data_IF_998011657910
#
_entry.id   IF_998011657910
#
_cell.length_a   1.000
_cell.length_b   1.000
_cell.length_c   1.000
_cell.angle_alpha   90.00
_cell.angle_beta   90.00
_cell.angle_gamma   90.00
#
_symmetry.space_group_name_H-M   'P 1'
#
loop_
_entity.id
_entity.type
_entity.pdbx_description
1 polymer ?
#
# COMPACT_ATOMS: atom_id res chain seq x y z
N UNK A 1 1.26 9.16 -25.25
CA UNK A 1 0.21 8.07 -26.35
C UNK A 1 -1.26 8.32 -25.27
N UNK A 2 -1.74 8.98 -26.13
CA UNK A 2 -3.79 9.81 -25.16
C UNK A 2 -4.21 8.89 -25.92
N UNK A 3 -5.16 8.02 -24.91
CA UNK A 3 -6.75 7.29 -24.98
C UNK A 3 -7.50 8.37 -24.41
N UNK A 4 -7.14 9.58 -25.27
CA UNK A 4 -8.53 10.27 -25.14
C UNK A 4 -10.04 9.65 -25.96
N UNK A 5 -10.72 9.46 -24.83
CA UNK A 5 -12.17 9.16 -25.08
C UNK A 5 -12.29 7.38 -25.69
N UNK A 6 -11.70 6.62 -25.39
CA UNK A 6 -12.46 5.01 -25.33
C UNK A 6 -13.56 5.01 -24.64
N UNK A 7 -14.25 3.94 -25.62
CA UNK A 7 -15.55 3.25 -25.10
C UNK A 7 -14.88 2.71 -23.89
N UNK A 8 -16.02 2.54 -22.68
CA UNK A 8 -15.71 2.07 -21.43
C UNK A 8 -15.15 0.29 -21.78
N UNK A 9 -13.87 -0.49 -21.53
CA UNK A 9 -14.10 -1.69 -21.61
C UNK A 9 -14.53 -2.36 -20.27
N UNK A 10 -15.28 -3.39 -20.37
CA UNK A 10 -15.79 -4.17 -19.16
C UNK A 10 -14.59 -4.84 -18.47
N UNK A 11 -14.71 -4.97 -17.72
CA UNK A 11 -13.81 -6.33 -16.85
C UNK A 11 -13.14 -7.58 -17.99
N UNK A 12 -13.68 -8.05 -18.05
CA UNK A 12 -13.65 -9.17 -19.32
C UNK A 12 -12.50 -8.78 -20.15
N UNK A 13 -12.39 -7.70 -20.79
CA UNK A 13 -11.98 -6.94 -22.04
C UNK A 13 -10.40 -6.18 -21.33
N UNK A 14 -10.72 -6.01 -20.20
CA UNK A 14 -9.33 -5.42 -19.49
C UNK A 14 -9.72 -5.48 -18.34
N UNK A 15 -8.82 -6.25 -17.94
CA UNK A 15 -8.87 -7.30 -16.09
C UNK A 15 -7.91 -6.36 -15.33
N UNK A 16 -7.03 -5.62 -15.65
CA UNK A 16 -6.31 -4.82 -14.97
C UNK A 16 -6.42 -3.22 -14.96
N UNK A 17 -6.19 -2.51 -13.66
CA UNK A 17 -5.81 -1.37 -13.34
C UNK A 17 -4.54 -0.98 -12.51
N UNK A 18 -3.61 -0.03 -13.44
CA UNK A 18 -2.57 0.19 -12.53
C UNK A 18 -2.98 1.66 -12.18
N UNK A 19 -2.94 2.02 -10.91
CA UNK A 19 -2.85 3.20 -9.99
C UNK A 19 -1.83 3.69 -9.50
N UNK A 20 -1.67 5.38 -9.10
CA UNK A 20 -0.86 5.90 -8.42
C UNK A 20 -1.81 6.62 -8.17
N UNK A 21 -1.19 7.41 -6.45
CA UNK A 21 -2.07 8.33 -5.59
C UNK A 21 -0.92 9.41 -5.48
N UNK A 22 -1.50 10.88 -5.60
CA UNK A 22 -0.95 11.86 -4.58
C UNK A 22 -1.44 12.18 -3.26
N UNK A 23 -0.56 11.85 -2.43
CA UNK A 23 -1.10 12.49 -1.01
C UNK A 23 -0.48 13.50 -0.38
N UNK A 24 -1.20 14.09 0.67
CA UNK A 24 -0.84 14.90 1.44
C UNK A 24 0.01 14.75 2.96
N UNK A 25 0.54 13.57 3.42
CA UNK A 25 1.07 12.73 4.39
C UNK A 25 1.23 11.27 3.76
N UNK A 26 1.80 10.39 4.76
CA UNK A 26 2.22 8.89 4.57
C UNK A 26 1.60 8.06 5.40
N UNK A 27 -0.19 8.07 5.86
CA UNK A 27 -0.50 7.75 6.75
C UNK A 27 -1.98 8.27 6.37
N UNK A 28 -2.84 6.64 5.72
CA UNK A 28 -4.25 7.05 5.33
C UNK A 28 -4.96 7.50 6.95
N UNK A 29 -4.91 7.10 7.88
CA UNK A 29 -5.27 7.78 8.84
C UNK A 29 -5.58 9.25 9.12
N UNK A 30 -4.70 9.94 9.04
CA UNK A 30 -4.49 11.54 8.80
C UNK A 30 -4.47 12.54 7.20
N UNK A 31 -3.34 11.79 6.54
CA UNK A 31 -3.29 12.10 5.26
C UNK A 31 -4.72 12.06 4.78
N UNK A 32 -4.48 12.56 3.41
CA UNK A 32 -5.50 13.07 2.06
C UNK A 32 -5.12 12.87 0.43
N UNK A 33 -5.94 11.81 -0.28
CA UNK A 33 -5.72 11.98 -1.58
C UNK A 33 -5.76 13.53 -1.94
N UNK A 34 -4.73 13.78 -3.03
CA UNK A 34 -4.94 15.30 -3.76
C UNK A 34 -5.30 14.78 -5.15
N UNK A 35 -4.32 13.85 -5.62
CA UNK A 35 -4.57 13.32 -7.15
C UNK A 35 -4.35 11.79 -7.28
N UNK A 36 -5.37 11.23 -8.47
CA UNK A 36 -5.59 10.35 -8.60
C UNK A 36 -5.20 9.82 -10.23
N UNK A 37 -4.01 9.12 -10.54
CA UNK A 37 -4.02 8.85 -12.17
C UNK A 37 -4.17 7.13 -12.04
N UNK A 38 -4.97 6.60 -13.16
CA UNK A 38 -5.10 4.75 -13.22
C UNK A 38 -5.10 4.78 -15.08
N UNK A 39 -4.17 3.49 -15.00
CA UNK A 39 -4.36 3.45 -16.47
C UNK A 39 -5.34 1.93 -16.35
N UNK A 40 -6.33 1.52 -17.01
CA UNK A 40 -6.94 0.26 -17.37
C UNK A 40 -6.29 -0.38 -18.75
N UNK A 41 -5.71 -1.48 -18.12
CA UNK A 41 -5.19 -2.46 -18.92
C UNK A 41 -5.29 -3.65 -19.08
N UNK A 42 -4.90 -4.15 -20.45
CA UNK A 42 -6.17 -5.14 -21.42
C UNK A 42 -5.31 -6.53 -20.94
N UNK A 43 -5.53 -7.67 -21.21
CA UNK A 43 -4.74 -9.02 -20.66
C UNK A 43 -3.42 -9.76 -20.43
N UNK A 44 -2.64 -8.34 -21.70
CA UNK A 44 -1.45 -8.21 -21.53
C UNK A 44 -0.31 -7.29 -20.95
N UNK A 45 -1.47 -6.63 -19.92
CA UNK A 45 -1.22 -5.19 -19.51
C UNK A 45 -1.02 -4.05 -20.30
N UNK A 46 -1.09 -3.86 -21.27
CA UNK A 46 -1.35 -2.86 -22.25
C UNK A 46 -2.07 -1.73 -21.66
N UNK A 47 -2.10 -0.88 -21.76
CA UNK A 47 -3.30 0.54 -21.90
C UNK A 47 -3.83 0.41 -22.30
N UNK A 48 -5.35 0.42 -22.38
CA UNK A 48 -6.09 0.72 -23.00
C UNK A 48 -7.22 1.78 -22.70
N UNK A 49 -7.29 2.54 -22.07
CA UNK A 49 -8.28 3.66 -20.92
C UNK A 49 -7.25 4.34 -20.05
N UNK A 50 -7.24 5.35 -20.12
CA UNK A 50 -6.35 6.16 -18.85
C UNK A 50 -7.74 6.74 -18.01
N UNK A 51 -7.28 7.36 -17.00
CA UNK A 51 -8.29 8.37 -15.90
C UNK A 51 -7.21 9.14 -14.94
N UNK A 52 -7.47 10.35 -15.11
CA UNK A 52 -6.68 11.57 -13.87
C UNK A 52 -7.60 12.04 -13.30
N UNK A 53 -7.64 12.33 -12.14
CA UNK A 53 -8.71 13.79 -11.34
C UNK A 53 -7.59 14.38 -10.09
N UNK A 54 -7.49 15.68 -10.00
CA UNK A 54 -7.08 16.41 -8.95
C UNK A 54 -8.29 16.22 -7.90
N UNK A 55 -7.95 16.32 -6.59
CA UNK A 55 -8.95 16.06 -5.84
C UNK A 55 -8.60 17.22 -4.50
N UNK A 56 -10.08 17.84 -4.35
CA UNK A 56 -10.25 18.77 -3.14
C UNK A 56 -10.46 18.24 -2.18
N UNK A 57 -9.46 17.90 -0.98
CA UNK A 57 -9.78 17.28 0.71
C UNK A 57 -10.47 18.19 1.33
N UNK A 58 -10.80 19.67 1.36
CA UNK A 58 -11.31 20.45 2.13
C UNK A 58 -10.45 21.49 2.52
N UNK A 59 -11.26 22.17 2.85
CA UNK A 59 -10.49 23.33 3.69
C UNK A 59 -9.83 23.69 4.69
N UNK A 60 -9.91 22.67 5.44
CA UNK A 60 -9.53 22.54 6.78
C UNK A 60 -7.89 21.54 7.22
N UNK A 61 -7.89 20.87 5.59
CA UNK A 61 -6.83 20.19 5.20
C UNK A 61 -5.49 20.80 5.14
N UNK A 62 -4.32 20.26 5.77
CA UNK A 62 -2.72 20.34 5.68
C UNK A 62 -2.66 19.82 4.41
N UNK A 63 -2.40 20.42 3.53
CA UNK A 63 -1.53 19.86 1.89
C UNK A 63 -0.25 19.73 1.99
N UNK A 64 0.20 19.73 3.07
CA UNK A 64 2.03 19.45 2.92
C UNK A 64 2.51 20.46 2.32
N UNK A 65 3.73 20.28 2.23
CA UNK A 65 4.56 20.79 1.14
C UNK A 65 4.00 20.50 -0.76
N UNK A 66 3.70 21.00 -1.26
CA UNK A 66 4.15 21.01 -2.90
C UNK A 66 5.03 20.31 -3.21
N UNK A 67 6.09 20.27 -3.32
CA UNK A 67 6.70 19.33 -3.88
C UNK A 67 7.39 17.70 -3.64
N UNK A 68 6.20 17.61 -2.56
CA UNK A 68 5.50 16.13 -1.97
C UNK A 68 4.66 15.58 -3.23
N UNK A 69 3.93 16.52 -3.81
CA UNK A 69 2.77 15.85 -4.63
C UNK A 69 2.09 16.57 -5.89
N UNK A 70 3.06 17.50 -5.98
CA UNK A 70 3.49 18.61 -7.32
C UNK A 70 2.08 19.40 -7.96
N UNK A 71 1.27 19.69 -6.92
CA UNK A 71 0.23 20.66 -6.69
C UNK A 71 0.04 22.03 -6.21
N UNK A 72 -0.17 22.94 -6.35
CA UNK A 72 -0.10 23.93 -5.78
C UNK A 72 -1.68 23.60 -4.97
N UNK A 73 -1.99 24.73 -3.84
CA UNK A 73 -3.30 25.09 -3.46
C UNK A 73 -4.30 25.54 -3.77
N UNK A 74 -4.49 26.38 -4.96
CA UNK A 74 -4.83 27.12 -6.17
C UNK A 74 -5.30 25.90 -6.64
N UNK A 75 -4.74 24.56 -7.44
CA UNK A 75 -4.96 23.99 -8.28
C UNK A 75 -6.02 22.76 -7.28
N UNK A 76 -5.39 22.42 -6.28
CA UNK A 76 -6.41 21.32 -5.14
C UNK A 76 -7.45 22.13 -4.76
N UNK A 77 -7.65 23.50 -4.82
CA UNK A 77 -8.94 24.43 -4.62
C UNK A 77 -9.99 24.07 -5.83
N UNK A 78 -9.78 24.12 -6.98
CA UNK A 78 -10.39 23.61 -8.00
C UNK A 78 -10.47 22.48 -8.20
N UNK A 79 -9.96 21.64 -7.56
CA UNK A 79 -10.09 20.09 -7.64
C UNK A 79 -11.21 19.58 -7.19
N UNK A 80 -11.64 18.05 -7.13
CA UNK A 80 -13.02 17.21 -7.30
C UNK A 80 -13.08 17.03 -5.83
N UNK A 81 -14.49 17.04 -5.40
CA UNK A 81 -14.26 16.04 -4.01
C UNK A 81 -14.56 14.79 -4.40
N UNK A 82 -13.71 14.10 -3.44
CA UNK A 82 -13.66 12.69 -3.33
C UNK A 82 -15.16 12.03 -3.47
N UNK A 83 -15.86 12.32 -2.89
CA UNK A 83 -17.51 11.67 -2.94
C UNK A 83 -18.08 12.00 -4.30
N UNK A 84 -17.94 12.79 -5.00
CA UNK A 84 -18.30 13.30 -6.52
C UNK A 84 -17.65 12.05 -7.57
N UNK A 85 -16.32 11.04 -7.08
CA UNK A 85 -15.81 10.94 -7.86
C UNK A 85 -15.59 9.05 -7.25
N UNK A 86 -16.02 8.80 -6.33
CA UNK A 86 -16.12 7.58 -6.14
C UNK A 86 -17.08 6.26 -6.70
N UNK A 87 -18.24 6.97 -7.72
CA UNK A 87 -18.75 5.92 -8.18
C UNK A 87 -18.58 5.79 -9.23
N UNK A 88 -17.46 6.29 -9.91
CA UNK A 88 -16.05 6.30 -10.99
C UNK A 88 -15.48 5.36 -10.48
N UNK A 89 -15.00 5.16 -9.55
CA UNK A 89 -13.59 4.82 -9.05
C UNK A 89 -14.30 2.93 -8.85
N UNK A 90 -15.37 3.39 -8.33
CA UNK A 90 -16.14 1.71 -7.75
C UNK A 90 -16.24 1.17 -9.64
N UNK A 91 -17.04 1.78 -10.68
CA UNK A 91 -16.60 1.60 -12.53
C UNK A 91 -15.49 1.02 -12.56
N UNK A 92 -14.41 1.41 -12.23
CA UNK A 92 -13.40 1.32 -13.04
C UNK A 92 -12.15 0.10 -12.02
N UNK A 93 -12.59 0.31 -10.96
CA UNK A 93 -12.15 -0.91 -10.45
C UNK A 93 -12.43 -2.06 -9.66
N UNK A 94 -13.99 -2.44 -9.93
CA UNK A 94 -14.66 -3.30 -9.29
C UNK A 94 -14.64 -4.66 -10.24
N UNK A 95 -14.17 -5.86 -10.10
CA UNK A 95 -13.86 -6.44 -10.46
C UNK A 95 -12.89 -6.73 -11.41
N UNK A 96 -12.03 -5.70 -11.59
CA UNK A 96 -10.66 -6.02 -11.89
C UNK A 96 -9.44 -6.35 -10.46
N UNK A 97 -8.02 -6.39 -11.60
CA UNK A 97 -7.08 -6.83 -10.72
C UNK A 97 -6.73 -5.53 -10.30
N UNK A 98 -6.43 -4.44 -8.87
CA UNK A 98 -5.32 -3.94 -9.04
C UNK A 98 -3.90 -3.66 -8.81
N UNK A 99 -3.53 -3.16 -9.40
CA UNK A 99 -2.14 -3.13 -9.52
C UNK A 99 -1.25 -1.46 -9.15
N UNK A 100 -0.47 -1.88 -8.16
CA UNK A 100 -0.09 -0.57 -6.95
C UNK A 100 1.48 -0.84 -6.47
N UNK A 101 1.97 0.08 -5.98
CA UNK A 101 3.33 0.16 -5.50
C UNK A 101 3.29 0.35 -4.03
N UNK A 102 3.54 -0.54 -3.04
CA UNK A 102 3.45 -0.50 -1.58
C UNK A 102 1.71 -0.46 -2.17
N UNK A 103 1.11 -1.87 -1.90
CA UNK A 103 -0.39 -2.05 -1.35
C UNK A 103 -0.97 -1.19 0.04
N UNK A 104 -0.21 -2.01 0.95
CA UNK A 104 -0.74 -0.89 2.07
C UNK A 104 -0.96 0.44 2.22
N UNK A 105 0.09 1.43 1.87
CA UNK A 105 -0.47 2.63 1.64
C UNK A 105 -1.78 2.87 0.77
N UNK A 106 -1.27 2.98 -0.65
CA UNK A 106 -2.34 3.41 -1.68
C UNK A 106 -3.56 2.27 -1.87
N UNK A 107 -3.69 1.02 -0.82
CA UNK A 107 -5.25 0.56 -0.84
C UNK A 107 -5.79 1.31 0.69
N UNK A 108 -4.63 1.55 1.55
CA UNK A 108 -5.05 2.59 2.81
C UNK A 108 -5.76 3.81 2.42
N UNK A 109 -5.35 4.30 1.69
CA UNK A 109 -6.19 5.65 0.92
C UNK A 109 -7.33 5.59 0.71
N UNK A 110 -7.54 4.71 -0.61
CA UNK A 110 -8.68 4.75 -1.40
C UNK A 110 -9.93 3.74 -0.24
N UNK A 111 -9.60 3.05 0.92
CA UNK A 111 -10.21 2.73 1.53
C UNK A 111 -10.84 3.79 2.44
N UNK A 112 -10.14 4.65 3.08
CA UNK A 112 -9.94 5.71 3.87
C UNK A 112 -10.95 6.94 3.43
N UNK A 113 -10.40 7.20 2.15
CA UNK A 113 -11.48 8.32 1.07
C UNK A 113 -12.34 7.98 1.54
N UNK A 114 -13.11 6.66 0.21
CA UNK A 114 -14.35 5.88 0.65
C UNK A 114 -15.23 5.58 1.90
N UNK A 115 -14.70 5.29 3.13
CA UNK A 115 -15.16 4.88 4.51
C UNK A 115 -15.48 7.07 4.59
N UNK A 116 -14.51 7.62 4.13
CA UNK A 116 -15.00 9.17 4.52
C UNK A 116 -16.10 9.85 4.05
N UNK A 117 -16.07 9.65 2.48
CA UNK A 117 -16.84 10.14 1.59
C UNK A 117 -18.71 9.44 1.69
N UNK A 118 -18.57 8.39 2.28
CA UNK A 118 -20.23 7.23 2.88
C UNK A 118 -20.20 7.59 3.71
N UNK A 119 -19.89 7.83 4.94
CA UNK A 119 -19.54 8.43 6.15
C UNK A 119 -19.98 9.81 6.23
N UNK A 120 -19.81 10.38 5.37
CA UNK A 120 -20.55 12.10 5.83
C UNK A 120 -21.45 11.83 4.69
N UNK A 121 -21.94 11.22 3.36
CA UNK A 121 -23.42 11.29 2.75
C UNK A 121 -24.10 10.50 3.71
N UNK A 122 -23.78 9.75 4.54
CA UNK A 122 -25.02 9.01 5.55
C UNK A 122 -25.61 10.23 6.59
N UNK A 123 -23.96 11.26 7.34
CA UNK A 123 -24.65 12.07 8.15
C UNK A 123 -25.17 12.89 7.65
N UNK A 124 -25.21 13.65 6.28
CA UNK A 124 -25.95 14.50 5.75
C UNK A 124 -27.71 13.93 5.17
N UNK A 125 -27.75 12.55 4.96
CA UNK A 125 -28.83 11.96 4.72
C UNK A 125 -29.77 11.99 5.95
N UNK A 126 -28.71 11.76 7.11
CA UNK A 126 -29.40 11.50 8.86
C UNK A 126 -30.39 12.91 9.47
N UNK A 127 -29.17 14.03 8.86
CA UNK A 127 -29.77 15.91 9.13
C UNK A 127 -30.56 15.90 8.76
N UNK A 128 -30.51 15.49 7.10
CA UNK A 128 -32.22 16.04 6.53
C UNK A 128 -33.29 15.06 6.76
N UNK A 129 -33.33 13.64 7.32
CA UNK A 129 -34.32 13.22 7.96
C UNK A 129 -34.94 13.75 9.10
N UNK A 130 -34.47 13.99 9.76
CA UNK A 130 -34.61 14.93 11.26
C UNK A 130 -34.94 16.01 11.16
N UNK A 131 -34.62 17.22 10.19
CA UNK A 131 -35.69 17.92 9.36
C UNK A 131 -36.63 17.93 8.45
N UNK A 132 -37.62 16.69 8.38
CA UNK A 132 -38.89 16.16 7.66
C UNK A 132 -39.89 16.37 8.64
N UNK A 133 -39.65 16.99 9.69
CA UNK A 133 -40.87 17.23 10.25
C UNK A 133 -41.90 18.52 10.07
N UNK A 134 -40.95 19.12 9.14
CA UNK A 134 -42.04 20.57 8.16
C UNK A 134 -42.30 20.10 7.06
N UNK A 135 -43.06 19.27 5.94
CA UNK A 135 -43.37 20.02 4.93
C UNK A 135 -42.45 19.84 3.83
N UNK A 136 -41.17 19.67 3.66
CA UNK A 136 -40.51 18.92 2.39
C UNK A 136 -39.96 17.61 1.97
N UNK A 137 -41.28 17.70 1.67
CA UNK A 137 -41.25 15.87 0.37
C UNK A 137 -40.36 16.46 -1.00
N UNK A 138 -39.36 15.62 -1.63
CA UNK A 138 -38.90 15.92 -2.70
C UNK A 138 -37.25 15.73 -2.77
N UNK A 139 -36.27 15.65 -2.13
CA UNK A 139 -34.50 15.78 -1.94
C UNK A 139 -34.83 14.39 -1.86
N UNK A 140 -34.38 13.67 -2.95
CA UNK A 140 -33.02 12.49 -3.06
C UNK A 140 -32.56 12.05 -2.35
N UNK A 141 -32.25 10.98 -1.60
CA UNK A 141 -30.60 10.43 -0.47
C UNK A 141 -29.38 10.54 -1.51
N UNK A 142 -28.97 11.23 -0.98
CA UNK A 142 -27.47 11.28 -1.75
C UNK A 142 -26.76 9.73 -1.14
N UNK A 143 -26.45 9.25 -2.50
CA UNK A 143 -25.70 7.95 -3.17
C UNK A 143 -24.20 8.49 -3.62
N UNK A 144 -23.16 8.02 -3.08
CA UNK A 144 -21.69 8.30 -3.34
C UNK A 144 -20.98 7.47 -3.81
N UNK A 145 -21.34 5.94 -3.67
CA UNK A 145 -20.93 5.05 -3.98
C UNK A 145 -20.26 4.05 -3.24
N UNK A 146 -19.05 3.06 -2.93
CA UNK A 146 -18.93 2.17 -1.95
C UNK A 146 -17.02 1.97 -1.91
N UNK A 147 -16.99 1.05 -1.19
CA UNK A 147 -14.92 1.26 -0.71
C UNK A 147 -15.04 0.12 -2.39
N UNK A 148 -14.21 0.82 -3.29
CA UNK A 148 -14.13 -0.35 -4.39
C UNK A 148 -14.09 -1.87 -4.24
N UNK A 149 -14.34 -2.70 -4.79
CA UNK A 149 -14.42 -3.98 -4.69
C UNK A 149 -13.11 -4.59 -6.22
N UNK A 150 -12.35 -4.62 -6.04
CA UNK A 150 -11.23 -5.55 -7.29
C UNK A 150 -11.39 -6.32 -6.55
N UNK A 151 -10.83 -7.56 -7.60
CA UNK A 151 -10.99 -9.16 -7.43
C UNK A 151 -9.69 -9.23 -6.54
N UNK A 152 -8.84 -8.85 -7.21
CA UNK A 152 -7.37 -9.05 -6.53
C UNK A 152 -6.74 -7.79 -6.44
N UNK A 153 -5.00 -7.13 -5.65
CA UNK A 153 -4.57 -6.27 -5.33
C UNK A 153 -3.33 -7.25 -5.58
N UNK A 154 -2.47 -6.57 -6.79
CA UNK A 154 -1.11 -6.61 -6.55
C UNK A 154 0.01 -5.80 -6.21
N UNK A 155 0.89 -5.94 -5.40
CA UNK A 155 1.61 -5.25 -4.90
C UNK A 155 3.18 -5.27 -5.66
N UNK A 156 3.67 -4.57 -6.54
CA UNK A 156 4.83 -4.49 -7.13
C UNK A 156 6.05 -4.72 -6.45
N UNK A 157 5.82 -3.57 -5.20
CA UNK A 157 6.79 -3.35 -4.02
C UNK A 157 7.33 -4.84 -3.86
N UNK A 158 6.45 -5.65 -3.07
CA UNK A 158 6.49 -6.74 -2.42
C UNK A 158 6.92 -7.56 -3.57
N UNK A 159 6.32 -8.19 -4.72
CA UNK A 159 6.31 -8.79 -6.05
C UNK A 159 8.28 -8.17 -6.08
N UNK A 160 9.05 -7.39 -6.43
CA UNK A 160 10.10 -7.18 -6.44
C UNK A 160 11.31 -7.87 -5.22
N UNK A 161 10.21 -7.52 -4.11
CA UNK A 161 11.59 -8.08 -3.18
C UNK A 161 11.43 -9.42 -2.88
N UNK A 162 10.19 -10.27 -3.20
CA UNK A 162 10.12 -11.97 -3.24
C UNK A 162 10.79 -12.51 -4.46
N UNK A 163 10.85 -11.21 -5.54
CA UNK A 163 11.90 -11.73 -6.23
C UNK A 163 13.96 -11.78 -5.95
N UNK A 164 13.93 -11.37 -4.89
CA UNK A 164 15.09 -11.14 -4.75
C UNK A 164 15.87 -10.26 -5.15
N UNK A 165 14.85 -9.02 -6.20
CA UNK A 165 15.40 -7.60 -6.45
C UNK A 165 16.37 -7.15 -5.49
N UNK A 166 17.41 -6.82 -6.43
CA UNK A 166 18.03 -5.95 -5.09
C UNK A 166 18.10 -4.83 -5.59
N UNK A 167 17.52 -3.56 -4.77
CA UNK A 167 17.30 -2.12 -4.63
C UNK A 167 17.59 -1.40 -3.44
N UNK A 168 17.94 -0.15 -3.49
CA UNK A 168 18.31 0.73 -2.12
C UNK A 168 16.77 1.89 -1.75
N UNK A 169 16.42 1.91 -3.17
CA UNK A 169 15.54 2.86 -3.04
C UNK A 169 14.32 2.38 -3.60
N UNK A 170 12.78 2.44 -2.41
CA UNK A 170 11.98 1.62 -2.60
C UNK A 170 10.57 2.34 -3.52
N UNK A 171 10.94 3.29 -4.45
CA UNK A 171 10.46 4.01 -4.83
C UNK A 171 10.40 3.35 -6.24
N UNK A 172 8.92 3.75 -7.18
CA UNK A 172 8.49 2.72 -8.10
C UNK A 172 9.71 2.86 -9.14
N UNK A 173 10.54 4.15 -9.67
CA UNK A 173 11.24 4.22 -10.59
C UNK A 173 12.94 3.75 -9.80
N UNK A 174 13.24 3.26 -9.17
CA UNK A 174 14.33 2.98 -8.46
C UNK A 174 14.20 1.48 -8.79
N UNK A 175 12.76 0.79 -8.23
CA UNK A 175 12.53 -0.34 -8.34
C UNK A 175 12.79 -0.89 -9.66
N UNK A 176 11.65 -0.29 -10.33
CA UNK A 176 11.98 -0.47 -11.97
C UNK A 176 13.03 -0.61 -12.66
N UNK A 177 13.63 0.57 -12.60
CA UNK A 177 15.65 0.53 -13.22
C UNK A 177 16.17 -0.73 -12.38
N UNK A 178 15.98 -1.01 -10.99
CA UNK A 178 16.73 -2.36 -10.93
C UNK A 178 17.04 -3.66 -10.97
N UNK A 179 15.04 -3.71 -12.06
CA UNK A 179 15.48 -4.77 -13.02
C UNK A 179 14.96 -4.41 -14.34
N UNK A 180 15.86 -3.43 -14.51
CA UNK A 180 16.03 -3.38 -16.07
C UNK A 180 15.36 -2.24 -16.83
N UNK A 181 14.05 -1.79 -16.57
CA UNK A 181 13.35 -0.71 -16.98
C UNK A 181 13.56 0.25 -17.47
N UNK A 182 13.57 0.77 -18.40
CA UNK A 182 13.53 2.66 -18.23
C UNK A 182 12.90 3.27 -17.28
N UNK A 183 13.64 4.17 -16.49
CA UNK A 183 13.04 4.99 -15.43
C UNK A 183 13.51 5.86 -15.45
N UNK A 184 13.37 7.42 -15.34
CA UNK A 184 13.92 8.76 -14.99
C UNK A 184 14.25 8.44 -13.13
N UNK A 185 15.22 9.12 -13.28
CA UNK A 185 15.67 8.93 -11.25
C UNK A 185 15.18 9.47 -11.01
N UNK A 186 14.35 8.96 -9.35
CA UNK A 186 13.52 9.40 -8.97
C UNK A 186 14.28 10.46 -7.63
N UNK A 187 15.70 10.77 -7.82
CA UNK A 187 16.36 11.88 -7.30
C UNK A 187 15.46 13.46 -7.80
N UNK A 188 14.93 14.17 -7.03
CA UNK A 188 14.80 15.25 -6.64
C UNK A 188 15.78 16.62 -7.55
N UNK A 189 15.13 16.88 -9.11
CA UNK A 189 15.48 17.54 -9.43
C UNK A 189 14.58 19.03 -9.89
N UNK A 190 15.24 20.12 -10.51
CA UNK A 190 14.85 21.29 -10.63
C UNK A 190 13.94 21.25 -11.87
N UNK A 191 13.79 20.68 -12.78
CA UNK A 191 13.61 19.59 -14.13
C UNK A 191 12.40 19.42 -14.07
N UNK A 192 12.03 17.95 -12.82
CA UNK A 192 10.83 17.23 -13.02
C UNK A 192 9.89 18.04 -11.41
N UNK A 193 10.14 19.26 -10.85
CA UNK A 193 9.59 20.19 -9.88
C UNK A 193 8.99 21.37 -10.80
N UNK A 194 9.32 21.58 -12.29
CA UNK A 194 8.60 22.46 -13.23
C UNK A 194 7.73 21.86 -13.91
N UNK A 195 7.65 20.19 -13.99
CA UNK A 195 6.73 19.37 -14.81
C UNK A 195 5.25 19.75 -13.87
N UNK A 196 4.33 19.43 -14.97
CA UNK A 196 2.85 19.67 -14.42
C UNK A 196 2.40 18.46 -13.75
N UNK A 197 1.99 18.32 -12.30
CA UNK A 197 1.34 17.04 -11.93
C UNK A 197 0.83 15.87 -12.43
N UNK A 198 -0.18 16.60 -13.51
CA UNK A 198 -0.71 15.02 -13.92
C UNK A 198 0.31 14.25 -14.93
N UNK A 199 1.58 15.29 -16.07
CA UNK A 199 2.45 14.67 -16.47
C UNK A 199 3.29 13.59 -15.48
N UNK A 200 3.84 14.27 -14.72
CA UNK A 200 4.70 13.42 -13.66
C UNK A 200 3.90 12.39 -13.27
N UNK A 201 2.63 12.48 -12.73
CA UNK A 201 2.03 11.04 -12.24
C UNK A 201 1.33 10.21 -13.02
N UNK A 202 1.09 10.42 -14.75
CA UNK A 202 0.61 10.03 -15.68
C UNK A 202 2.32 8.81 -15.92
N UNK A 203 3.41 9.77 -15.97
CA UNK A 203 4.46 8.89 -16.49
C UNK A 203 4.67 7.66 -15.34
N UNK A 204 4.38 8.12 -13.93
CA UNK A 204 4.54 7.11 -12.87
C UNK A 204 3.52 5.58 -13.24
N UNK A 205 2.08 5.76 -13.23
CA UNK A 205 1.06 4.51 -13.82
C UNK A 205 1.37 4.23 -15.01
N UNK A 206 2.24 4.92 -15.75
CA UNK A 206 2.65 3.94 -17.19
C UNK A 206 3.76 3.21 -16.49
N UNK A 207 4.93 3.84 -15.83
CA UNK A 207 5.75 2.69 -15.56
C UNK A 207 5.24 1.73 -14.52
N UNK A 208 3.84 2.03 -13.66
CA UNK A 208 3.85 0.64 -12.56
C UNK A 208 3.28 -0.10 -13.58
N UNK A 209 2.47 0.52 -14.85
CA UNK A 209 1.88 -0.76 -15.63
C UNK A 209 3.10 -1.31 -16.50
N UNK A 210 4.05 -1.32 -16.97
CA UNK A 210 5.27 -1.52 -17.58
C UNK A 210 6.05 -2.73 -16.35
N UNK A 211 6.32 -1.95 -15.63
CA UNK A 211 6.71 -3.15 -14.19
C UNK A 211 6.06 -4.47 -14.15
N UNK A 212 4.61 -3.92 -13.64
CA UNK A 212 3.82 -4.95 -13.66
C UNK A 212 3.83 -6.10 -14.97
N UNK A 213 3.36 -5.56 -16.25
CA UNK A 213 3.46 -5.97 -17.56
C UNK A 213 5.27 -6.99 -17.33
N UNK A 214 6.14 -6.43 -17.63
CA UNK A 214 7.60 -7.08 -17.16
C UNK A 214 7.43 -8.51 -15.96
N UNK A 215 6.67 -8.57 -14.65
CA UNK A 215 6.50 -9.16 -13.97
C UNK A 215 5.73 -10.57 -14.57
N UNK A 216 4.52 -10.35 -15.49
CA UNK A 216 3.54 -11.61 -15.92
C UNK A 216 4.32 -12.11 -16.57
N UNK A 217 5.47 -11.04 -18.23
CA UNK A 217 5.86 -12.09 -19.04
C UNK A 217 7.37 -12.51 -18.36
N UNK A 218 7.71 -12.41 -17.61
CA UNK A 218 8.56 -13.31 -17.19
C UNK A 218 8.40 -14.59 -16.06
N UNK A 219 6.71 -14.57 -15.92
CA UNK A 219 6.37 -15.56 -14.95
C UNK A 219 6.72 -15.40 -13.37
N UNK A 220 6.77 -14.52 -13.08
CA UNK A 220 7.20 -14.04 -12.28
C UNK A 220 6.17 -14.05 -10.92
N UNK A 221 6.60 -14.82 -9.44
CA UNK A 221 5.54 -14.95 -8.69
C UNK A 221 5.25 -13.91 -7.80
N UNK A 222 3.45 -13.39 -8.21
CA UNK A 222 3.13 -12.06 -7.56
C UNK A 222 2.82 -11.52 -6.41
N UNK A 223 3.00 -10.40 -5.56
CA UNK A 223 2.14 -10.08 -4.42
C UNK A 223 0.96 -10.12 -4.90
N UNK A 224 0.11 -10.97 -4.46
CA UNK A 224 -0.95 -11.05 -4.25
C UNK A 224 -2.19 -11.04 -3.36
N UNK A 225 -2.78 -9.97 -2.86
CA UNK A 225 -4.33 -10.05 -1.77
C UNK A 225 -5.47 -9.95 -2.55
N UNK A 226 -6.33 -10.21 -1.48
CA UNK A 226 -7.81 -10.31 -1.87
C UNK A 226 -8.08 -9.00 -0.55
N UNK A 227 -8.87 -8.54 -1.58
CA UNK A 227 -9.10 -6.93 -0.35
C UNK A 227 -10.17 -7.44 1.01
N UNK A 228 -10.60 -8.54 1.16
CA UNK A 228 -11.28 -8.91 2.28
C UNK A 228 -10.44 -9.69 3.50
N UNK A 229 -8.83 -9.82 2.92
CA UNK A 229 -7.95 -10.27 4.14
C UNK A 229 -7.32 -9.43 4.45
N UNK A 230 -7.42 -7.96 4.24
CA UNK A 230 -6.76 -7.13 4.01
C UNK A 230 -7.38 -5.89 5.60
N UNK A 231 -6.83 -5.65 6.54
CA UNK A 231 -7.13 -4.57 7.94
C UNK A 231 -6.16 -3.45 7.87
N UNK A 232 -7.06 -2.58 8.59
CA UNK A 232 -6.39 -1.09 8.64
C UNK A 232 -5.46 -1.28 9.91
N UNK A 233 -4.54 -1.03 10.07
CA UNK A 233 -3.54 -0.70 10.83
C UNK A 233 -3.72 0.52 11.49
N UNK A 234 -3.85 0.80 13.16
CA UNK A 234 -3.78 2.48 13.32
C UNK A 234 -3.54 3.29 13.07
N UNK A 235 -2.56 3.48 11.45
CA UNK A 235 -2.32 4.56 10.39
C UNK A 235 -2.98 4.39 9.14
N UNK A 236 -4.16 3.35 9.00
CA UNK A 236 -4.79 2.98 8.15
C UNK A 236 -3.83 2.18 6.93
N UNK A 237 -3.33 2.26 7.23
CA UNK A 237 -2.22 1.00 6.44
C UNK A 237 -2.59 -0.34 5.97
N UNK A 238 -3.13 -0.56 5.08
CA UNK A 238 -4.21 -2.01 4.63
C UNK A 238 -3.16 -3.16 4.67
N UNK A 239 -3.07 -3.95 5.47
CA UNK A 239 -2.09 -4.93 6.01
C UNK A 239 -2.77 -6.82 6.09
N UNK A 240 -2.08 -7.63 5.79
CA UNK A 240 -2.80 -8.84 6.30
C UNK A 240 -3.51 -8.70 7.30
N UNK A 241 -4.89 -9.49 7.79
CA UNK A 241 -5.19 -9.64 9.49
C UNK A 241 -4.52 -10.21 10.22
N UNK A 242 -3.45 -11.84 9.61
CA UNK A 242 -2.42 -12.21 10.38
C UNK A 242 -1.43 -11.09 10.67
N UNK A 243 -0.95 -10.35 10.20
CA UNK A 243 0.12 -9.42 10.20
C UNK A 243 -0.96 -8.54 11.54
N UNK A 244 -1.78 -7.75 11.20
CA UNK A 244 -2.29 -6.57 12.59
C UNK A 244 -2.53 -7.56 13.78
N UNK A 245 -3.03 -8.65 13.55
CA UNK A 245 -3.63 -9.38 14.98
C UNK A 245 -2.55 -9.82 15.52
N UNK A 246 -1.79 -10.09 14.67
CA UNK A 246 -0.30 -10.45 15.63
C UNK A 246 0.81 -9.36 16.32
N UNK A 247 0.48 -7.90 15.70
CA UNK A 247 1.05 -7.03 16.57
C UNK A 247 0.08 -6.74 17.47
N UNK A 248 -1.02 -6.88 17.81
CA UNK A 248 -1.95 -6.65 18.25
C UNK A 248 -2.42 -7.86 19.77
N UNK A 249 -1.42 -8.52 19.63
CA UNK A 249 -1.31 -10.02 20.60
C UNK A 249 -1.05 -9.87 21.49
N UNK A 250 -1.80 -10.07 23.07
CA UNK A 250 -1.16 -10.13 24.29
C UNK A 250 0.19 -10.56 24.13
N UNK A 251 1.06 -10.40 25.13
CA UNK A 251 2.43 -11.07 25.26
C UNK A 251 2.12 -12.07 26.25
N UNK A 252 2.29 -13.34 26.27
CA UNK A 252 1.71 -14.71 27.03
C UNK A 252 2.92 -14.70 27.97
N UNK A 253 4.15 -14.65 27.51
CA UNK A 253 5.83 -14.72 28.00
C UNK A 253 6.31 -13.75 28.47
N UNK A 254 7.65 -13.67 29.12
CA UNK A 254 8.03 -12.35 29.25
C UNK A 254 9.67 -12.24 28.69
N UNK A 255 10.02 -11.52 28.32
CA UNK A 255 11.13 -11.64 26.88
C UNK A 255 12.27 -11.89 27.60
N UNK A 256 13.30 -12.89 27.26
CA UNK A 256 14.19 -13.42 27.80
C UNK A 256 15.31 -11.90 27.14
N UNK A 257 15.32 -11.44 26.65
CA UNK A 257 16.47 -10.66 25.79
C UNK A 257 16.97 -10.97 24.55
N UNK A 258 18.07 -10.46 24.39
CA UNK A 258 18.19 -10.39 22.52
C UNK A 258 18.58 -12.02 22.17
N UNK A 259 18.21 -12.13 21.18
CA UNK A 259 18.80 -13.66 20.51
C UNK A 259 20.40 -13.75 20.46
N UNK A 260 21.00 -14.73 20.76
CA UNK A 260 22.36 -15.22 20.60
C UNK A 260 22.53 -15.86 19.44
N UNK A 261 23.38 -15.19 18.26
CA UNK A 261 23.83 -15.87 17.06
C UNK A 261 24.18 -17.28 17.53
N UNK A 262 23.21 -18.44 16.53
CA UNK A 262 23.94 -20.16 17.08
C UNK A 262 22.99 -20.83 18.07
N UNK A 263 22.52 -19.95 19.19
CA UNK A 263 21.08 -20.25 20.27
C UNK A 263 20.08 -20.60 19.49
N UNK A 264 19.27 -20.80 20.60
CA UNK A 264 18.12 -21.04 20.30
C UNK A 264 17.10 -20.21 20.00
N UNK A 265 15.89 -20.11 19.43
CA UNK A 265 14.85 -18.73 19.53
C UNK A 265 14.39 -19.23 21.11
N UNK A 266 13.56 -18.63 21.71
CA UNK A 266 12.74 -18.54 22.98
C UNK A 266 11.60 -17.89 23.27
N UNK A 267 10.33 -18.45 23.80
CA UNK A 267 9.25 -18.44 23.78
C UNK A 267 9.56 -16.51 24.57
N UNK A 268 8.38 -15.70 23.96
CA UNK A 268 8.59 -14.54 24.95
C UNK A 268 9.45 -13.63 23.96
N UNK A 269 10.62 -14.04 23.47
CA UNK A 269 11.36 -13.20 22.87
C UNK A 269 10.76 -12.38 21.37
N UNK A 270 10.86 -11.38 21.05
CA UNK A 270 10.37 -9.64 20.14
C UNK A 270 10.53 -10.08 18.88
N UNK A 271 10.06 -10.44 17.95
CA UNK A 271 11.19 -10.45 16.66
C UNK A 271 9.96 -9.11 15.53
N UNK A 272 10.98 -8.54 14.73
CA UNK A 272 10.40 -7.91 13.59
C UNK A 272 10.88 -7.97 12.33
N UNK A 273 10.11 -8.29 11.55
CA UNK A 273 10.75 -8.32 10.13
C UNK A 273 10.47 -7.10 9.27
N UNK A 274 12.00 -7.34 8.35
CA UNK A 274 12.23 -6.21 7.76
C UNK A 274 11.51 -6.64 6.22
N UNK A 275 11.37 -5.59 5.28
CA UNK A 275 10.53 -5.55 3.90
C UNK A 275 11.72 -6.22 3.16
N UNK A 276 13.07 -6.52 3.65
CA UNK A 276 14.27 -7.36 2.40
C UNK A 276 14.23 -8.75 3.34
N UNK A 277 12.88 -9.12 2.88
CA UNK A 277 12.69 -10.91 2.88
C UNK A 277 11.68 -11.48 1.95
N UNK A 278 12.61 -12.91 1.50
CA UNK A 278 11.96 -13.47 -0.22
C UNK A 278 10.61 -14.40 0.62
N UNK A 279 10.44 -14.75 1.00
CA UNK A 279 9.66 -15.41 1.86
C UNK A 279 8.11 -14.65 2.43
N UNK A 280 6.96 -14.87 2.37
CA UNK A 280 5.68 -13.89 2.76
C UNK A 280 5.82 -13.60 3.93
N UNK A 281 5.64 -12.49 4.34
CA UNK A 281 5.61 -12.29 5.82
C UNK A 281 4.49 -12.50 7.05
N UNK A 282 3.03 -13.25 6.01
CA UNK A 282 2.10 -13.57 7.01
C UNK A 282 2.79 -15.16 7.19
N UNK A 283 3.76 -15.90 6.55
CA UNK A 283 4.38 -17.51 6.71
C UNK A 283 4.96 -17.26 7.81
N UNK A 284 5.99 -16.17 8.24
CA UNK A 284 6.94 -16.02 9.21
C UNK A 284 5.88 -15.64 10.57
N UNK A 285 5.53 -14.50 10.20
CA UNK A 285 4.43 -14.31 11.60
C UNK A 285 3.14 -15.59 11.85
N UNK A 286 2.67 -16.10 11.29
CA UNK A 286 1.85 -17.35 11.69
C UNK A 286 3.43 -18.33 12.29
N UNK A 287 4.62 -18.00 11.66
CA UNK A 287 5.45 -19.54 12.59
C UNK A 287 5.54 -19.09 13.45
N UNK A 288 5.75 -17.65 14.00
CA UNK A 288 6.84 -16.91 15.45
C UNK A 288 5.64 -17.02 16.07
N UNK A 289 4.38 -16.66 15.61
CA UNK A 289 3.24 -16.83 16.72
C UNK A 289 2.87 -17.93 17.37
N UNK A 290 2.91 -18.99 16.42
CA UNK A 290 2.53 -20.55 16.89
C UNK A 290 4.16 -20.71 18.03
N UNK A 291 5.02 -20.35 17.48
CA UNK A 291 6.11 -20.63 18.97
C UNK A 291 6.09 -19.68 19.82
N UNK A 292 5.24 -19.19 20.14
CA UNK A 292 5.01 -18.15 21.34
C UNK A 292 5.74 -17.45 21.53
N UNK A 293 6.40 -16.82 20.22
CA UNK A 293 7.26 -15.47 20.06
C UNK A 293 6.08 -14.40 20.01
N UNK A 294 6.57 -12.90 19.80
CA UNK A 294 5.86 -12.01 19.91
C UNK A 294 6.35 -11.22 18.72
N UNK A 295 5.07 -10.85 17.63
CA UNK A 295 5.73 -10.12 16.80
C UNK A 295 5.64 -8.46 17.26
N UNK A 296 6.39 -7.22 16.60
CA UNK A 296 6.26 -6.19 16.48
C UNK A 296 6.56 -5.33 15.19
N UNK A 297 5.70 -4.56 14.72
CA UNK A 297 6.09 -3.96 13.64
C UNK A 297 6.76 -3.08 13.41
N UNK A 298 7.52 -2.49 14.91
CA UNK A 298 8.51 -1.27 15.00
C UNK A 298 9.91 -1.59 15.81
N UNK A 299 10.87 -1.53 15.66
CA UNK A 299 11.73 -1.88 16.53
C UNK A 299 11.66 -1.39 17.80
N UNK A 300 11.86 -2.24 19.17
CA UNK A 300 11.60 -1.31 20.38
C UNK A 300 12.96 -1.74 20.87
N UNK A 301 12.86 -1.47 22.30
CA UNK A 301 14.03 -1.70 23.23
C UNK A 301 14.39 -3.13 23.72
N UNK A 302 13.07 -3.91 23.53
CA UNK A 302 12.54 -5.34 23.95
C UNK A 302 13.23 -6.34 22.59
N UNK A 303 13.06 -5.92 21.26
CA UNK A 303 13.43 -6.61 19.96
C UNK A 303 14.86 -7.32 20.86
N UNK A 304 14.29 -8.86 20.43
CA UNK A 304 15.22 -9.75 20.32
C UNK A 304 16.05 -9.97 19.20
N UNK A 305 15.55 -10.29 18.09
CA UNK A 305 16.36 -10.24 16.39
C UNK A 305 15.35 -10.01 15.45
N UNK A 306 15.46 -9.38 14.45
CA UNK A 306 15.10 -8.80 12.95
C UNK A 306 15.41 -9.49 12.26
N UNK A 307 14.15 -9.79 11.37
CA UNK A 307 14.28 -11.14 10.04
C UNK A 307 14.95 -9.94 8.84
N UNK A 308 15.42 -10.50 8.56
CA UNK A 308 16.03 -9.65 7.09
C UNK A 308 17.49 -10.43 5.96
N UNK A 309 16.75 -11.01 5.21
CA UNK A 309 17.40 -11.35 4.19
C UNK A 309 19.14 -10.22 3.63
N UNK A 310 19.11 -9.20 3.78
CA UNK A 310 20.08 -8.55 3.50
C UNK A 310 20.98 -7.88 4.71
N UNK A 311 22.36 -7.96 4.51
CA UNK A 311 23.25 -8.16 5.14
C UNK A 311 24.19 -7.04 5.52
N UNK A 312 24.24 -6.19 3.63
CA UNK A 312 25.31 -4.90 3.57
C UNK A 312 24.58 -3.84 3.23
N UNK A 313 24.78 -2.93 3.15
CA UNK A 313 24.05 -1.52 3.21
C UNK A 313 22.73 -1.38 3.54
N UNK A 314 22.60 -1.49 4.90
CA UNK A 314 20.97 -2.12 5.33
C UNK A 314 20.74 -0.65 5.58
N UNK A 315 19.11 -0.67 5.24
CA UNK A 315 17.86 0.81 5.25
C UNK A 315 16.93 0.50 5.75
N UNK A 316 16.27 1.13 6.48
CA UNK A 316 14.86 1.26 7.61
C UNK A 316 15.22 0.25 8.60
N UNK A 317 14.54 -1.04 8.86
CA UNK A 317 14.85 -1.38 10.04
C UNK A 317 16.19 -2.59 10.12
N UNK A 318 16.56 -2.87 9.05
CA UNK A 318 17.59 -3.67 9.18
C UNK A 318 19.20 -2.89 9.87
N UNK A 319 18.66 -1.26 9.53
CA UNK A 319 20.30 -0.05 9.86
C UNK A 319 19.92 -0.15 11.23
N UNK A 320 18.59 0.06 11.81
CA UNK A 320 18.48 0.79 13.00
C UNK A 320 18.82 -0.46 14.22
N UNK A 321 18.62 -1.87 14.08
CA UNK A 321 18.70 -2.97 15.00
C UNK A 321 20.19 -3.04 14.39
N UNK A 322 21.13 -2.60 13.49
CA UNK A 322 22.46 -3.25 13.60
C UNK A 322 23.31 -1.95 14.63
N UNK A 323 22.37 -0.82 14.35
CA UNK A 323 22.79 0.04 15.07
C UNK A 323 22.81 0.43 16.72
N UNK A 324 22.04 -0.67 16.71
CA UNK A 324 21.23 -1.16 17.89
C UNK A 324 21.98 -2.36 18.76
N UNK A 325 22.66 -3.18 18.10
CA UNK A 325 22.97 -4.00 18.14
C UNK A 325 22.42 -5.44 18.30
N UNK A 326 21.11 -4.86 17.81
CA UNK A 326 19.78 -6.43 17.40
C UNK A 326 20.60 -7.45 16.29
N UNK A 327 20.26 -9.01 16.39
CA UNK A 327 20.86 -9.31 15.77
C UNK A 327 20.26 -9.65 14.49
N UNK A 328 20.53 -10.08 13.13
CA UNK A 328 19.78 -10.26 11.89
C UNK A 328 19.56 -11.84 11.74
N UNK A 329 18.86 -12.30 11.62
CA UNK A 329 18.77 -13.66 11.11
C UNK A 329 18.26 -13.63 9.07
N UNK A 330 18.55 -14.32 8.44
CA UNK A 330 17.54 -14.38 7.22
C UNK A 330 16.25 -15.14 7.42
N UNK A 331 14.83 -15.17 6.62
CA UNK A 331 13.35 -15.52 6.73
C UNK A 331 13.67 -17.08 6.90
N UNK A 332 14.78 -17.80 5.88
CA UNK A 332 15.00 -19.14 5.53
C UNK A 332 15.56 -19.43 7.18
N UNK A 333 16.72 -18.85 7.65
CA UNK A 333 17.09 -19.21 9.27
C UNK A 333 16.23 -19.27 10.41
N UNK A 334 15.63 -17.96 10.21
CA UNK A 334 14.65 -17.69 11.21
C UNK A 334 13.35 -18.94 11.41
N UNK A 335 13.23 -19.29 10.11
CA UNK A 335 12.20 -20.41 10.03
C UNK A 335 12.56 -22.11 10.78
N UNK A 336 13.81 -21.90 9.90
CA UNK A 336 14.20 -23.41 10.88
C UNK A 336 14.42 -22.94 12.66
N UNK A 337 15.06 -22.08 12.75
CA UNK A 337 15.12 -21.53 14.32
C UNK A 337 13.95 -22.02 15.10
N UNK A 338 12.84 -21.17 14.39
CA UNK A 338 10.98 -21.40 14.88
C UNK A 338 11.08 -22.88 14.95
N UNK A 339 11.41 -23.82 14.21
CA UNK A 339 10.81 -25.09 14.24
C UNK A 339 11.53 -25.78 15.46
N UNK A 340 12.89 -25.90 15.22
CA UNK A 340 13.15 -26.52 17.11
C UNK A 340 12.89 -25.99 18.19
N UNK A 341 11.78 -24.73 18.13
CA UNK A 341 11.16 -24.13 19.37
C UNK A 341 9.67 -25.20 19.94
N UNK A 342 9.35 -25.25 18.58
CA UNK A 342 8.16 -26.03 18.72
C UNK A 342 8.57 -27.47 18.77
N UNK A 343 9.59 -28.05 19.05
CA UNK A 343 9.63 -29.70 18.99
C UNK A 343 9.58 -30.61 17.70
N UNK A 344 10.43 -31.59 17.13
CA UNK A 344 9.84 -31.86 16.22
C UNK A 344 8.49 -32.40 16.34
N UNK A 345 8.04 -32.53 15.64
CA UNK A 345 6.00 -33.21 15.23
C UNK A 345 6.27 -34.40 15.27
#
# INVERSE_FOLDING_TARGET
MTPRNGKQHGPAAAPYVALTLQTTGIHPATGRVVAIDALVCDEHGAAVEDFHAVLNPGPQTNLGPVHYHGLTPEEIAQGRRFSGLLKRLDRLLDGRTLVVHDAPLTWGFLVSEAKRAMSAAARANRSRSRRRGRGNQGRRRQRVGHVPQPERIVDTLATAHRAGTEFHDTRLAAVAAAIGLEAESPVASIRRAQRPEEEVTRESTALLAALFRHSLSKGAPLAEYAPGDLKADPFGLQRSAVRVEAAQAPRVHENPGPYRPGGALLPGMEVVISPEIALDPDDLIAALTRAGLNYSEKLTRATSVVVCNRTRELRGKAMHAQRKGIPLLSDSAFLEAVERVQGPA
#
